data_IF_959752703809
#
_entry.id   IF_959752703809
#
_cell.length_a   1.000
_cell.length_b   1.000
_cell.length_c   1.000
_cell.angle_alpha   90.00
_cell.angle_beta   90.00
_cell.angle_gamma   90.00
#
_symmetry.space_group_name_H-M   'P 1'
#
loop_
_entity.id
_entity.type
_entity.pdbx_description
1 polymer ?
#
# COMPACT_ATOMS: atom_id res chain seq x y z
N UNK A 1 -18.02 -50.30 -23.89
CA UNK A 1 -18.79 -50.18 -23.24
C UNK A 1 -19.50 -51.72 -21.93
N UNK A 2 -18.14 -52.37 -22.18
CA UNK A 2 -18.54 -53.11 -21.27
C UNK A 2 -17.72 -52.94 -20.06
N UNK A 3 -16.01 -52.24 -20.43
CA UNK A 3 -15.64 -51.50 -19.34
C UNK A 3 -16.09 -50.64 -18.46
N UNK A 4 -16.88 -49.52 -18.90
CA UNK A 4 -17.80 -48.69 -18.22
C UNK A 4 -19.07 -49.47 -17.36
N UNK A 5 -19.46 -50.73 -18.01
CA UNK A 5 -20.54 -51.07 -16.76
C UNK A 5 -19.80 -51.51 -15.35
N UNK A 6 -18.97 -52.58 -16.07
CA UNK A 6 -17.65 -53.31 -14.98
C UNK A 6 -17.58 -51.83 -14.04
N UNK A 7 -16.71 -51.32 -14.79
CA UNK A 7 -16.55 -50.24 -13.59
C UNK A 7 -17.44 -49.49 -12.36
N UNK A 8 -19.18 -49.48 -13.29
CA UNK A 8 -20.54 -48.80 -12.68
C UNK A 8 -20.63 -49.79 -11.55
N UNK A 9 -20.57 -51.52 -12.01
CA UNK A 9 -20.79 -51.82 -11.04
C UNK A 9 -19.87 -52.36 -9.44
N UNK A 10 -18.52 -51.77 -9.53
CA UNK A 10 -17.35 -51.86 -9.23
C UNK A 10 -17.22 -50.92 -7.82
N UNK A 11 -17.95 -49.88 -8.47
CA UNK A 11 -18.27 -48.64 -7.91
C UNK A 11 -19.41 -48.52 -6.63
N UNK A 12 -20.38 -49.13 -7.70
CA UNK A 12 -21.76 -49.44 -6.66
C UNK A 12 -21.20 -50.69 -5.62
N UNK A 13 -20.44 -51.39 -6.03
CA UNK A 13 -20.58 -52.41 -5.00
C UNK A 13 -19.40 -52.04 -3.99
N UNK A 14 -18.62 -51.06 -3.42
CA UNK A 14 -17.72 -50.48 -3.25
C UNK A 14 -18.75 -49.44 -2.17
N UNK A 15 -19.52 -48.37 -2.98
CA UNK A 15 -20.29 -47.92 -2.30
C UNK A 15 -21.19 -48.34 -1.12
N UNK A 16 -21.38 -49.07 -1.81
CA UNK A 16 -23.25 -50.20 -0.89
C UNK A 16 -22.14 -50.76 0.14
N UNK A 17 -20.77 -51.40 0.07
CA UNK A 17 -20.12 -51.82 1.28
C UNK A 17 -19.67 -50.85 2.26
N UNK A 18 -19.39 -49.40 2.16
CA UNK A 18 -19.04 -47.97 2.83
C UNK A 18 -19.84 -47.69 3.38
N UNK A 19 -21.48 -47.89 2.92
CA UNK A 19 -22.90 -47.49 3.32
C UNK A 19 -23.23 -47.97 4.64
N UNK A 20 -22.77 -49.47 4.08
CA UNK A 20 -23.38 -50.62 5.15
C UNK A 20 -22.32 -50.51 6.53
N UNK A 21 -20.75 -50.18 6.37
CA UNK A 21 -20.47 -50.05 7.66
C UNK A 21 -20.82 -48.34 8.11
N UNK A 22 -21.16 -47.94 7.58
CA UNK A 22 -21.49 -46.36 7.95
C UNK A 22 -23.06 -47.06 9.11
N UNK A 23 -23.46 -47.23 7.93
CA UNK A 23 -25.08 -47.68 8.72
C UNK A 23 -25.37 -48.39 9.42
N UNK A 24 -24.49 -49.70 10.15
CA UNK A 24 -24.01 -50.07 11.09
C UNK A 24 -23.80 -49.77 12.86
N UNK A 25 -23.06 -48.74 12.44
CA UNK A 25 -22.23 -47.51 13.87
C UNK A 25 -22.44 -46.01 13.37
N UNK A 26 -23.66 -45.80 12.98
CA UNK A 26 -23.60 -44.79 12.28
C UNK A 26 -22.78 -43.11 13.64
N UNK A 27 -23.41 -43.19 14.59
CA UNK A 27 -22.97 -42.59 15.80
C UNK A 27 -21.21 -42.80 16.08
N UNK A 28 -20.61 -43.96 16.38
CA UNK A 28 -18.82 -44.04 16.01
C UNK A 28 -18.37 -43.44 14.74
N UNK A 29 -18.84 -43.40 13.72
CA UNK A 29 -18.38 -42.91 12.49
C UNK A 29 -18.90 -41.18 12.30
N UNK A 30 -19.65 -40.19 13.32
CA UNK A 30 -20.03 -38.97 13.38
C UNK A 30 -18.71 -38.65 14.33
N UNK A 31 -18.54 -39.59 15.42
CA UNK A 31 -17.52 -38.98 16.84
C UNK A 31 -16.34 -39.50 15.92
N UNK A 32 -16.29 -40.13 15.22
CA UNK A 32 -14.46 -40.23 14.57
C UNK A 32 -14.28 -39.04 13.48
N UNK A 33 -15.23 -38.89 12.36
CA UNK A 33 -15.19 -37.51 11.64
C UNK A 33 -15.79 -36.15 12.50
N UNK A 34 -15.77 -35.96 13.41
CA UNK A 34 -15.71 -34.77 14.43
C UNK A 34 -14.82 -34.42 14.73
N UNK A 35 -14.21 -35.73 15.92
CA UNK A 35 -13.29 -35.87 16.10
C UNK A 35 -11.41 -35.12 15.01
N UNK A 36 -11.42 -36.15 14.32
CA UNK A 36 -10.57 -35.53 13.22
C UNK A 36 -10.65 -34.04 12.58
N UNK A 37 -11.80 -33.55 12.15
CA UNK A 37 -11.66 -32.55 12.10
C UNK A 37 -11.52 -31.07 13.10
N UNK A 38 -12.10 -31.52 14.24
CA UNK A 38 -11.46 -30.71 15.73
C UNK A 38 -9.75 -31.03 15.67
N UNK A 39 -9.20 -32.09 15.54
CA UNK A 39 -8.18 -32.41 15.75
C UNK A 39 -7.25 -31.25 14.02
N UNK A 40 -7.72 -31.40 12.96
CA UNK A 40 -7.27 -30.65 12.11
C UNK A 40 -7.40 -29.21 11.94
N UNK A 41 -8.04 -28.86 12.76
CA UNK A 41 -9.10 -27.15 13.07
C UNK A 41 -8.05 -26.60 14.11
N UNK A 42 -7.20 -27.40 14.97
CA UNK A 42 -6.11 -27.08 15.91
C UNK A 42 -5.02 -26.31 14.83
N UNK A 43 -4.81 -27.08 13.68
CA UNK A 43 -3.91 -26.05 12.63
C UNK A 43 -3.84 -24.70 12.79
N UNK A 44 -5.16 -23.76 12.75
CA UNK A 44 -5.49 -22.56 12.89
C UNK A 44 -4.72 -21.64 13.83
N UNK A 45 -4.27 -22.83 14.76
CA UNK A 45 -3.90 -21.86 15.81
C UNK A 45 -2.13 -20.97 15.55
N UNK A 46 -1.83 -21.65 14.28
CA UNK A 46 -0.85 -21.43 13.55
C UNK A 46 -1.19 -20.39 12.30
N UNK A 47 -2.09 -20.22 12.31
CA UNK A 47 -2.11 -19.34 10.82
C UNK A 47 -1.35 -17.94 11.07
N UNK A 48 -0.49 -17.61 9.85
CA UNK A 48 0.05 -16.64 10.06
C UNK A 48 -0.38 -15.75 8.64
N UNK A 49 -1.22 -14.76 9.19
CA UNK A 49 -1.60 -13.88 8.26
C UNK A 49 -0.10 -13.02 7.17
N UNK A 50 -0.11 -13.38 6.23
CA UNK A 50 0.90 -12.18 5.52
C UNK A 50 0.08 -11.38 4.63
N UNK A 51 0.14 -10.40 4.73
CA UNK A 51 -0.42 -9.40 3.76
C UNK A 51 0.58 -8.24 3.49
N UNK A 52 1.80 -8.59 2.50
CA UNK A 52 2.34 -7.58 1.77
C UNK A 52 1.88 -7.70 -0.08
N UNK A 53 1.64 -6.31 -0.21
CA UNK A 53 1.44 -5.81 -1.38
C UNK A 53 2.10 -6.00 -2.51
N UNK A 54 3.55 -6.06 -2.10
CA UNK A 54 4.49 -6.71 -3.56
C UNK A 54 4.92 -7.65 -3.13
N UNK A 55 5.11 -8.62 -2.27
CA UNK A 55 4.76 -9.89 -2.17
C UNK A 55 4.03 -10.91 -2.65
N UNK A 56 2.63 -10.86 -2.31
CA UNK A 56 1.33 -11.45 -2.36
C UNK A 56 0.71 -11.62 -3.58
N UNK A 57 1.14 -10.26 -4.51
CA UNK A 57 -0.10 -10.07 -5.36
C UNK A 57 0.67 -10.70 -6.65
N UNK A 58 2.28 -11.08 -6.70
CA UNK A 58 2.39 -11.87 -7.75
C UNK A 58 3.49 -13.56 -7.43
N UNK A 59 3.29 -14.29 -8.28
CA UNK A 59 3.91 -15.87 -8.03
C UNK A 59 5.16 -15.91 -7.54
N UNK A 60 5.45 -16.34 -6.80
CA UNK A 60 6.44 -16.69 -5.82
C UNK A 60 7.96 -16.95 -6.77
N UNK A 61 7.77 -17.66 -7.69
CA UNK A 61 8.68 -17.79 -8.82
C UNK A 61 8.44 -17.18 -10.09
N UNK A 62 7.96 -16.05 -10.25
CA UNK A 62 7.69 -14.91 -11.06
C UNK A 62 9.33 -14.60 -11.73
N UNK A 63 9.56 -14.22 -13.07
CA UNK A 63 10.70 -13.37 -12.92
C UNK A 63 10.95 -11.98 -11.75
N UNK A 64 9.80 -11.23 -12.27
CA UNK A 64 10.45 -10.06 -11.37
C UNK A 64 9.95 -10.45 -10.38
N UNK A 65 10.07 -11.13 -9.22
CA UNK A 65 10.40 -11.76 -8.41
C UNK A 65 12.27 -11.72 -8.14
N UNK A 66 12.41 -12.39 -9.04
CA UNK A 66 14.16 -12.76 -9.56
C UNK A 66 14.97 -11.29 -9.62
N UNK A 67 14.14 -9.81 -10.55
CA UNK A 67 14.60 -9.11 -10.77
C UNK A 67 14.53 -8.20 -9.13
N UNK A 68 13.48 -8.32 -8.21
CA UNK A 68 13.38 -7.67 -7.10
C UNK A 68 14.67 -8.27 -6.49
N UNK A 69 14.77 -9.12 -5.90
CA UNK A 69 15.65 -9.78 -5.43
C UNK A 69 17.07 -9.62 -5.51
N UNK A 70 17.13 -9.55 -6.82
CA UNK A 70 18.67 -8.85 -7.28
C UNK A 70 18.64 -7.60 -7.35
N UNK A 71 17.73 -6.53 -7.79
CA UNK A 71 17.71 -5.41 -7.10
C UNK A 71 18.00 -4.77 -5.42
N UNK A 72 16.79 -5.29 -4.82
CA UNK A 72 17.33 -5.47 -3.11
C UNK A 72 18.58 -5.52 -2.52
N UNK A 73 18.81 -6.86 -3.50
CA UNK A 73 20.16 -6.82 -2.84
C UNK A 73 21.70 -5.72 -3.25
N UNK A 74 21.54 -5.10 -4.46
CA UNK A 74 22.08 -4.61 -5.50
C UNK A 74 21.55 -3.01 -4.28
N UNK A 75 21.15 -2.69 -4.21
CA UNK A 75 20.82 -1.73 -3.20
C UNK A 75 20.92 -1.61 -2.21
N UNK A 76 21.86 -2.45 -1.61
CA UNK A 76 21.85 -3.00 -0.24
C UNK A 76 20.32 -2.38 1.00
N UNK A 77 19.26 -3.36 0.10
CA UNK A 77 18.02 -2.76 1.18
C UNK A 77 17.91 -3.36 1.97
N UNK A 78 18.18 -3.35 3.56
CA UNK A 78 18.15 -4.03 4.62
C UNK A 78 16.80 -3.79 5.20
N UNK A 79 15.82 -4.02 4.88
CA UNK A 79 14.53 -3.63 5.15
C UNK A 79 12.88 -3.41 4.57
N UNK A 80 12.04 -3.05 4.43
CA UNK A 80 10.98 -3.38 3.93
C UNK A 80 11.15 -1.61 3.28
N UNK A 81 10.96 -1.50 1.87
CA UNK A 81 10.50 -0.70 1.18
C UNK A 81 9.05 -0.10 0.96
N UNK A 82 8.77 1.05 1.10
CA UNK A 82 7.26 1.64 1.35
C UNK A 82 7.61 3.36 0.30
N UNK A 83 7.34 3.09 -1.14
CA UNK A 83 7.15 4.49 -1.68
C UNK A 83 6.13 5.01 -1.34
N UNK A 84 6.04 5.86 -0.47
CA UNK A 84 4.95 6.42 -0.36
C UNK A 84 4.75 8.22 -1.04
N UNK A 85 3.41 8.18 -1.82
CA UNK A 85 3.49 9.29 -2.35
C UNK A 85 2.66 10.27 -1.99
N UNK A 86 2.67 11.81 -1.63
CA UNK A 86 2.07 12.66 -0.76
C UNK A 86 1.66 13.67 -2.28
N UNK A 87 0.50 13.54 -2.42
CA UNK A 87 -0.57 14.27 -3.51
C UNK A 87 -0.77 15.66 -2.90
N UNK A 88 -0.49 16.77 -3.45
CA UNK A 88 -1.11 18.09 -2.75
C UNK A 88 -1.95 18.80 -4.42
N UNK A 89 -2.70 19.61 -4.09
CA UNK A 89 -3.05 20.46 -4.52
C UNK A 89 -3.96 21.61 -4.09
N UNK A 90 -4.37 22.75 -4.83
CA UNK A 90 -4.79 24.14 -4.07
C UNK A 90 -6.44 23.47 -3.82
N UNK A 91 -7.05 24.04 -2.76
CA UNK A 91 -9.04 24.27 -2.90
C UNK A 91 -9.39 24.23 -3.85
N UNK A 92 -9.17 25.61 -4.30
CA UNK A 92 -10.08 26.41 -5.15
C UNK A 92 -9.43 26.01 -6.78
N UNK A 93 -8.50 24.70 -6.72
CA UNK A 93 -8.19 24.27 -8.20
C UNK A 93 -7.32 25.12 -9.01
N UNK A 94 -6.60 26.21 -8.50
CA UNK A 94 -5.71 27.30 -8.89
C UNK A 94 -4.14 26.76 -9.22
N UNK A 95 -3.22 27.54 -9.32
CA UNK A 95 -2.13 27.32 -9.31
C UNK A 95 -1.36 27.04 -8.39
N UNK A 96 -0.42 25.72 -7.81
CA UNK A 96 0.21 26.32 -7.27
C UNK A 96 1.77 27.14 -6.47
N UNK A 97 1.62 27.60 -7.89
CA UNK A 97 2.76 28.56 -8.06
C UNK A 97 2.36 30.14 -7.44
N UNK A 98 1.24 30.06 -6.99
CA UNK A 98 0.94 31.61 -6.31
C UNK A 98 1.85 31.45 -5.32
N UNK A 99 2.40 32.92 -4.60
CA UNK A 99 3.30 32.76 -3.67
C UNK A 99 2.77 32.65 -2.52
N UNK A 100 1.72 32.77 -2.07
CA UNK A 100 1.22 31.38 -0.77
C UNK A 100 1.20 30.59 -0.92
N UNK A 101 0.34 30.29 -1.66
CA UNK A 101 0.53 28.70 -2.26
C UNK A 101 2.14 27.96 -2.20
N UNK A 102 2.92 28.42 -3.00
CA UNK A 102 4.49 28.12 -3.21
C UNK A 102 5.40 28.13 -1.75
N UNK A 103 5.13 28.92 -1.08
CA UNK A 103 5.74 29.42 0.76
C UNK A 103 5.12 27.58 1.33
N UNK A 104 3.60 27.77 1.35
CA UNK A 104 2.96 26.67 2.23
C UNK A 104 3.24 25.26 1.60
N UNK A 105 3.31 25.06 0.56
CA UNK A 105 4.17 24.13 0.05
C UNK A 105 5.37 23.51 0.63
N UNK A 106 6.46 24.65 0.33
CA UNK A 106 7.89 24.51 1.06
C UNK A 106 7.99 24.13 2.43
N UNK A 107 6.87 24.67 2.94
CA UNK A 107 6.56 24.33 4.52
C UNK A 107 5.92 23.17 4.81
N UNK A 108 5.14 22.80 4.12
CA UNK A 108 4.05 21.78 4.28
C UNK A 108 5.39 20.12 4.27
N UNK A 109 6.10 20.50 2.80
CA UNK A 109 7.08 19.42 2.71
C UNK A 109 8.54 19.36 3.33
N UNK A 110 8.62 20.57 4.15
CA UNK A 110 9.37 20.52 5.59
C UNK A 110 9.26 20.02 7.14
N UNK A 111 7.77 20.46 7.20
CA UNK A 111 6.89 20.13 8.23
C UNK A 111 6.62 18.41 8.43
N UNK A 112 6.72 17.48 7.00
CA UNK A 112 6.77 16.35 7.00
C UNK A 112 8.05 15.94 7.03
N UNK A 113 9.20 16.41 6.22
CA UNK A 113 10.73 15.88 6.81
C UNK A 113 11.09 15.83 8.37
N UNK A 114 11.36 17.49 8.46
CA UNK A 114 11.61 17.95 10.15
C UNK A 114 10.65 17.69 11.08
N UNK A 115 9.42 17.69 11.07
CA UNK A 115 8.19 17.65 12.33
C UNK A 115 7.79 16.41 12.95
N UNK A 116 7.28 15.62 11.94
CA UNK A 116 6.81 14.18 12.14
C UNK A 116 7.34 13.26 12.67
N UNK A 117 7.28 13.49 13.69
CA UNK A 117 7.72 11.81 14.85
C UNK A 117 7.21 10.87 15.27
N UNK A 118 7.19 9.76 15.33
CA UNK A 118 6.25 8.61 15.90
C UNK A 118 7.26 7.59 16.66
N UNK A 119 6.15 7.66 17.63
CA UNK A 119 7.05 6.80 18.72
C UNK A 119 6.05 5.06 18.56
N UNK A 120 7.36 4.40 18.26
CA UNK A 120 7.59 2.79 18.04
C UNK A 120 8.33 1.56 18.86
N UNK A 121 7.76 0.90 19.29
CA UNK A 121 8.02 -0.02 20.29
C UNK A 121 9.36 0.36 21.29
N UNK A 122 8.60 2.35 21.87
CA UNK A 122 9.70 2.60 22.78
C UNK A 122 10.43 3.43 22.37
N UNK A 123 10.83 3.56 20.45
CA UNK A 123 12.26 4.49 20.12
C UNK A 123 10.91 5.31 19.41
N UNK A 124 11.65 6.66 19.16
CA UNK A 124 10.86 7.54 18.48
C UNK A 124 11.84 7.29 17.11
N UNK A 125 11.26 7.59 16.20
CA UNK A 125 11.47 7.64 14.78
C UNK A 125 10.89 8.58 13.95
N UNK A 126 12.03 9.71 13.19
CA UNK A 126 11.79 10.67 12.56
C UNK A 126 11.79 10.42 11.10
N UNK A 127 11.34 11.08 9.98
CA UNK A 127 11.92 10.97 8.34
C UNK A 127 12.99 9.95 8.24
N UNK A 128 14.15 10.99 8.73
CA UNK A 128 15.76 11.32 8.70
C UNK A 128 16.26 9.71 9.21
N UNK A 129 15.39 8.86 10.23
CA UNK A 129 15.63 7.70 10.72
C UNK A 129 14.98 6.64 9.44
N UNK A 130 13.87 6.96 8.78
CA UNK A 130 13.26 6.06 7.98
C UNK A 130 13.13 6.34 6.40
N UNK A 131 13.91 7.36 5.53
CA UNK A 131 14.35 7.69 4.35
C UNK A 131 15.70 7.37 3.76
N UNK A 132 16.74 7.14 4.63
CA UNK A 132 18.01 6.29 4.15
C UNK A 132 17.54 4.85 2.73
N UNK A 133 18.17 5.19 1.59
CA UNK A 133 18.99 6.49 1.18
C UNK A 133 18.07 7.50 0.22
N UNK A 134 16.88 7.30 0.27
CA UNK A 134 16.17 8.34 -0.50
C UNK A 134 15.71 9.96 0.09
N UNK A 135 16.08 10.07 0.82
CA UNK A 135 15.93 11.76 1.54
C UNK A 135 15.94 12.97 0.79
N UNK A 136 16.61 12.63 -0.39
CA UNK A 136 16.54 13.72 -1.12
C UNK A 136 16.06 13.55 -2.20
N UNK A 137 14.92 13.15 -2.05
CA UNK A 137 13.99 13.25 -3.35
C UNK A 137 13.41 14.45 -3.86
N UNK A 138 12.94 15.26 -2.91
CA UNK A 138 12.45 16.38 -2.92
C UNK A 138 13.29 17.61 -3.24
N UNK A 139 14.91 17.34 -2.90
CA UNK A 139 15.55 18.62 -2.94
C UNK A 139 15.34 19.59 -4.29
N UNK A 140 15.61 19.13 -5.48
CA UNK A 140 15.39 19.39 -6.21
C UNK A 140 14.40 20.44 -6.89
N UNK A 141 12.97 19.79 -6.52
CA UNK A 141 11.51 20.30 -6.45
C UNK A 141 11.37 21.56 -5.59
N UNK A 142 12.17 21.48 -4.20
CA UNK A 142 12.00 22.43 -2.94
C UNK A 142 13.07 23.97 -3.56
N UNK A 143 13.96 23.09 -4.74
CA UNK A 143 14.81 24.37 -4.91
C UNK A 143 14.32 25.09 -5.62
N UNK A 144 13.75 24.56 -6.61
CA UNK A 144 12.65 25.07 -7.79
C UNK A 144 11.88 25.95 -6.87
N UNK A 145 11.13 25.36 -6.02
CA UNK A 145 9.79 26.99 -5.52
C UNK A 145 10.81 27.48 -4.81
N UNK A 146 11.92 27.63 -3.92
CA UNK A 146 12.54 28.58 -3.42
C UNK A 146 12.65 29.79 -4.07
N UNK A 147 13.65 28.94 -5.36
CA UNK A 147 14.13 30.12 -6.38
C UNK A 147 13.21 30.54 -7.70
N UNK A 148 12.46 30.04 -7.24
CA UNK A 148 11.15 30.52 -8.28
C UNK A 148 11.08 32.25 -8.71
N UNK A 149 11.43 32.71 -9.82
CA UNK A 149 11.79 34.31 -9.69
C UNK A 149 11.08 34.46 -11.03
N UNK A 150 9.89 35.35 -11.22
CA UNK A 150 8.64 35.35 -12.43
C UNK A 150 9.69 36.44 -13.57
N UNK A 151 10.30 37.07 -12.91
CA UNK A 151 11.50 37.90 -13.78
C UNK A 151 12.68 37.18 -14.23
N UNK A 152 13.09 36.19 -14.22
CA UNK A 152 14.17 35.37 -14.40
C UNK A 152 13.60 34.05 -15.60
N UNK A 153 13.55 33.92 -16.52
CA UNK A 153 12.83 32.64 -17.09
C UNK A 153 13.58 31.70 -16.82
N UNK A 154 15.10 31.46 -16.67
CA UNK A 154 15.45 30.45 -16.17
C UNK A 154 15.34 29.29 -14.81
N UNK A 155 14.57 30.14 -13.97
CA UNK A 155 14.14 29.58 -13.19
C UNK A 155 12.60 28.59 -12.85
N UNK A 156 12.04 28.59 -14.09
CA UNK A 156 10.97 27.75 -13.99
C UNK A 156 10.44 27.43 -15.13
N UNK A 157 11.44 26.57 -15.73
CA UNK A 157 11.23 25.78 -16.63
C UNK A 157 10.62 24.32 -16.52
N UNK A 158 10.25 23.71 -17.66
CA UNK A 158 9.92 22.45 -17.46
C UNK A 158 10.21 21.57 -18.36
N UNK A 159 11.19 20.26 -18.23
CA UNK A 159 10.81 19.34 -17.20
C UNK A 159 12.15 19.60 -16.29
N UNK A 160 12.81 20.79 -16.74
CA UNK A 160 14.45 20.78 -15.37
C UNK A 160 14.20 21.89 -15.72
N UNK A 161 14.89 22.60 -14.55
CA UNK A 161 15.26 23.86 -14.02
C UNK A 161 16.54 24.23 -13.88
N UNK A 162 17.40 25.05 -14.02
CA UNK A 162 18.38 25.55 -13.59
C UNK A 162 18.16 26.24 -12.52
N UNK A 163 19.43 25.30 -11.53
CA UNK A 163 19.53 26.09 -10.40
C UNK A 163 20.78 25.71 -9.94
N UNK A 164 21.89 27.06 -10.01
CA UNK A 164 23.06 27.18 -10.09
C UNK A 164 23.99 26.86 -11.29
N UNK A 165 23.72 26.78 -12.33
CA UNK A 165 24.00 25.87 -13.72
C UNK A 165 23.96 25.16 -13.63
N UNK A 166 23.01 24.10 -12.85
CA UNK A 166 23.15 22.50 -13.10
C UNK A 166 21.62 22.28 -13.51
N UNK A 167 21.33 21.26 -14.60
CA UNK A 167 20.04 21.30 -14.65
C UNK A 167 19.33 19.94 -13.87
N UNK A 168 18.58 19.99 -13.03
CA UNK A 168 17.78 19.42 -11.80
C UNK A 168 16.11 19.32 -12.63
N UNK A 169 15.91 17.72 -12.48
CA UNK A 169 14.77 17.70 -12.86
C UNK A 169 13.36 17.49 -11.73
N UNK A 170 12.47 18.42 -12.09
CA UNK A 170 11.37 18.45 -11.65
C UNK A 170 9.52 17.72 -11.91
N UNK A 171 10.22 16.98 -12.71
CA UNK A 171 8.87 16.43 -14.02
C UNK A 171 8.57 15.24 -12.99
N UNK A 172 8.90 14.64 -11.89
CA UNK A 172 8.35 13.71 -10.96
C UNK A 172 7.47 14.24 -9.46
N UNK A 173 7.75 15.52 -9.57
CA UNK A 173 7.32 16.93 -8.50
C UNK A 173 5.94 17.49 -9.32
N UNK A 174 6.03 17.80 -10.02
CA UNK A 174 4.95 19.18 -11.44
C UNK A 174 4.32 18.52 -11.79
N UNK A 175 2.78 18.41 -12.04
CA UNK A 175 1.83 17.51 -12.43
C UNK A 175 0.52 19.20 -12.93
N UNK A 176 0.17 18.88 -13.75
CA UNK A 176 -0.66 19.88 -14.59
C UNK A 176 -0.16 20.60 -15.29
N UNK A 177 0.91 20.82 -15.61
CA UNK A 177 1.23 21.99 -16.02
C UNK A 177 0.81 22.53 -17.33
N UNK A 178 0.59 23.95 -17.28
CA UNK A 178 0.34 24.90 -17.96
C UNK A 178 1.74 25.42 -18.58
N UNK A 179 2.41 25.35 -20.01
CA UNK A 179 3.04 26.11 -20.09
C UNK A 179 2.97 26.99 -21.01
N UNK A 180 3.56 28.44 -20.95
CA UNK A 180 3.20 29.76 -22.03
C UNK A 180 3.74 29.43 -23.54
N UNK A 181 2.95 29.97 -23.97
CA UNK A 181 2.95 29.43 -25.65
C UNK A 181 4.43 29.21 -26.81
N UNK A 182 4.67 28.65 -26.82
CA UNK A 182 5.84 28.58 -27.71
C UNK A 182 7.31 28.30 -26.69
N UNK A 183 6.96 28.39 -25.40
CA UNK A 183 8.37 28.34 -24.68
C UNK A 183 8.29 27.48 -23.31
N UNK A 184 9.14 26.82 -23.14
CA UNK A 184 9.35 25.54 -22.17
C UNK A 184 9.36 26.31 -20.06
N UNK A 185 8.76 27.53 -20.52
CA UNK A 185 8.03 28.07 -19.52
C UNK A 185 6.94 27.93 -18.70
N UNK A 186 6.86 27.37 -17.25
CA UNK A 186 6.00 27.12 -16.64
C UNK A 186 5.39 28.30 -15.86
N UNK A 187 4.04 28.20 -16.82
CA UNK A 187 2.60 29.09 -16.43
C UNK A 187 1.74 29.01 -14.82
N UNK A 188 1.95 27.70 -15.02
CA UNK A 188 1.08 26.90 -14.05
C UNK A 188 1.44 25.63 -13.51
N UNK A 189 1.05 25.18 -12.57
CA UNK A 189 0.51 23.79 -12.49
C UNK A 189 -0.15 23.25 -11.17
N UNK A 190 -0.78 22.42 -11.61
CA UNK A 190 -1.82 22.56 -10.25
C UNK A 190 -1.46 21.27 -9.62
N UNK A 191 -1.17 20.46 -9.62
CA UNK A 191 -0.66 19.17 -8.48
C UNK A 191 0.58 19.24 -8.30
N UNK A 192 0.94 18.90 -7.20
CA UNK A 192 2.65 18.54 -6.58
C UNK A 192 2.39 17.33 -6.36
N UNK A 193 3.57 16.15 -6.58
CA UNK A 193 3.59 15.01 -5.89
C UNK A 193 5.07 14.52 -5.04
N UNK A 194 4.65 14.45 -3.82
CA UNK A 194 6.37 14.51 -3.05
C UNK A 194 6.59 13.02 -2.70
N UNK A 195 7.45 12.58 -3.39
CA UNK A 195 7.97 11.33 -3.14
C UNK A 195 8.60 11.37 -1.63
N UNK A 196 8.34 10.50 -1.03
CA UNK A 196 8.53 10.46 0.78
C UNK A 196 8.75 8.38 1.01
N UNK A 197 9.73 8.24 0.59
CA UNK A 197 10.22 7.01 0.55
C UNK A 197 10.86 6.47 2.06
N UNK A 198 10.12 5.52 2.74
CA UNK A 198 10.08 5.44 3.91
C UNK A 198 11.14 3.69 4.19
N UNK A 199 11.97 3.31 4.35
CA UNK A 199 12.80 2.01 4.90
C UNK A 199 12.74 1.70 6.23
N UNK A 200 12.57 0.59 6.71
CA UNK A 200 12.43 0.22 8.20
C UNK A 200 12.68 -1.02 7.86
N UNK A 201 13.32 -1.56 9.37
CA UNK A 201 13.49 -3.52 9.79
C UNK A 201 12.06 -4.01 9.29
N UNK A 202 12.29 -5.59 9.08
CA UNK A 202 11.38 -6.33 8.64
C UNK A 202 10.31 -6.14 10.11
N UNK A 203 11.28 -6.62 11.45
CA UNK A 203 10.06 -6.57 12.65
C UNK A 203 9.85 -5.11 12.62
N UNK A 204 9.86 -4.09 12.50
CA UNK A 204 9.27 -2.80 12.75
C UNK A 204 8.75 -2.18 11.45
N UNK A 205 8.36 -2.59 10.32
CA UNK A 205 7.63 -2.66 9.55
C UNK A 205 6.29 -1.92 9.57
N UNK A 206 5.98 -1.92 10.58
CA UNK A 206 4.50 -1.32 11.37
C UNK A 206 4.70 0.37 11.71
N UNK A 207 6.39 0.76 11.80
CA UNK A 207 6.51 2.56 12.08
C UNK A 207 5.96 3.06 10.77
N UNK A 208 6.37 2.77 9.71
CA UNK A 208 6.24 3.25 8.45
C UNK A 208 4.48 3.56 8.41
N UNK A 209 3.65 2.98 8.61
CA UNK A 209 2.07 3.08 8.90
C UNK A 209 1.76 4.03 9.69
N UNK A 210 2.22 4.00 10.46
CA UNK A 210 2.00 4.88 11.98
C UNK A 210 2.56 6.10 11.44
N UNK A 211 3.29 6.43 10.59
CA UNK A 211 4.50 7.68 10.29
C UNK A 211 3.64 8.38 9.23
N UNK A 212 2.99 7.33 8.15
CA UNK A 212 2.02 8.11 7.16
C UNK A 212 0.65 8.55 8.12
N UNK A 213 0.28 7.99 9.14
CA UNK A 213 -0.88 8.74 9.49
C UNK A 213 -0.69 10.03 10.43
N UNK A 214 0.44 10.20 11.04
CA UNK A 214 0.57 11.41 11.58
C UNK A 214 1.28 12.00 10.68
N UNK A 215 1.99 12.22 9.23
CA UNK A 215 1.92 13.35 8.13
C UNK A 215 0.25 13.62 7.36
N UNK A 216 -0.69 12.19 7.62
CA UNK A 216 -2.19 12.52 7.22
C UNK A 216 -2.69 13.69 8.34
N UNK A 217 -2.20 13.53 9.41
CA UNK A 217 -2.94 14.24 10.72
C UNK A 217 -2.15 15.77 10.36
N UNK A 218 -0.86 15.88 10.27
CA UNK A 218 -0.24 17.11 9.33
C UNK A 218 -1.04 18.47 8.81
N UNK A 219 -1.69 17.25 7.48
CA UNK A 219 -2.48 17.78 6.14
C UNK A 219 -3.70 18.61 7.26
N UNK A 220 -4.43 18.38 8.25
CA UNK A 220 -5.04 18.87 8.84
C UNK A 220 -5.46 20.17 9.65
N UNK A 221 -4.25 20.66 9.85
CA UNK A 221 -3.75 21.72 10.49
C UNK A 221 -4.14 22.68 9.30
N UNK A 222 -4.56 23.67 10.41
CA UNK A 222 -5.50 25.03 10.14
C UNK A 222 -4.50 25.72 8.81
N UNK A 223 -3.32 26.28 8.97
CA UNK A 223 -2.27 26.14 7.97
C UNK A 223 -1.69 25.84 6.63
N UNK A 224 -2.36 24.83 6.50
CA UNK A 224 -2.30 23.74 5.30
C UNK A 224 -4.19 23.58 4.75
N UNK A 225 -4.61 24.57 5.22
CA UNK A 225 -6.46 24.46 4.69
C UNK A 225 -6.34 25.12 3.82
N UNK A 226 -5.40 25.46 2.63
CA UNK A 226 -5.18 25.84 1.36
C UNK A 226 -5.35 24.39 0.58
N UNK A 227 -4.61 23.59 0.94
CA UNK A 227 -4.51 22.56 0.02
C UNK A 227 -5.61 21.26 0.51
N UNK A 228 -5.61 20.84 -0.75
CA UNK A 228 -5.87 19.55 -0.80
C UNK A 228 -4.97 18.39 -0.96
N UNK A 229 -4.43 17.56 0.21
CA UNK A 229 -3.85 16.57 0.56
C UNK A 229 -3.93 15.42 0.67
N UNK A 230 -3.27 14.16 -0.47
CA UNK A 230 -3.61 12.87 0.31
C UNK A 230 -1.97 12.63 0.07
N UNK A 231 -2.20 11.36 0.73
CA UNK A 231 -1.33 10.16 1.25
C UNK A 231 -1.39 8.86 0.65
N UNK A 232 -0.49 8.43 -0.18
CA UNK A 232 -0.56 6.87 -0.95
C UNK A 232 0.81 5.89 -0.03
N UNK A 233 0.21 4.84 0.01
CA UNK A 233 1.64 4.08 0.33
C UNK A 233 1.60 2.83 0.21
N UNK A 234 2.44 1.96 -0.10
CA UNK A 234 1.96 0.15 0.43
C UNK A 234 1.53 -0.39 1.74
N UNK A 235 1.90 0.08 2.61
CA UNK A 235 1.46 0.01 4.36
C UNK A 235 -0.18 0.35 4.05
N UNK A 236 -0.59 1.75 3.37
CA UNK A 236 -1.84 2.34 3.99
C UNK A 236 -2.67 1.19 2.79
N UNK A 237 -2.52 0.71 1.33
CA UNK A 237 -3.02 -0.05 0.73
C UNK A 237 -3.23 -1.65 1.64
N UNK A 238 -2.31 -1.93 2.36
CA UNK A 238 -2.28 -3.17 3.13
C UNK A 238 -2.71 -3.08 4.69
N UNK A 239 -3.29 -2.21 5.42
CA UNK A 239 -3.91 -2.09 6.45
C UNK A 239 -5.71 -1.77 5.43
N UNK A 240 -5.67 -1.30 4.00
CA UNK A 240 -7.42 -1.15 3.98
C UNK A 240 -7.16 -2.39 3.13
N UNK A 241 -6.88 -3.48 2.83
CA UNK A 241 -7.58 -4.86 2.21
C UNK A 241 -7.47 -5.73 3.74
N UNK A 242 -6.72 -5.19 4.55
CA UNK A 242 -6.79 -6.06 5.99
C UNK A 242 -8.51 -5.71 6.04
N UNK A 243 -8.37 -4.50 6.65
CA UNK A 243 -10.07 -3.92 7.05
C UNK A 243 -10.77 -4.23 6.28
N UNK A 244 -10.72 -4.62 5.31
CA UNK A 244 -11.78 -4.85 3.67
C UNK A 244 -12.29 -6.50 4.62
N UNK A 245 -11.44 -7.02 4.63
CA UNK A 245 -11.35 -9.11 5.14
C UNK A 245 -12.01 -8.77 6.17
N UNK A 246 -11.78 -7.95 7.54
CA UNK A 246 -12.68 -8.46 8.71
C UNK A 246 -13.40 -7.60 8.80
N UNK A 247 -14.43 -6.88 7.74
CA UNK A 247 -15.50 -6.29 7.87
C UNK A 247 -16.46 -7.03 7.10
N UNK A 248 -15.69 -7.44 6.27
CA UNK A 248 -15.81 -9.21 5.62
C UNK A 248 -16.66 -10.17 6.51
N UNK A 249 -15.51 -10.68 7.23
CA UNK A 249 -15.83 -12.01 8.13
C UNK A 249 -17.09 -11.66 8.88
N UNK A 250 -17.71 -11.26 9.32
CA UNK A 250 -18.87 -11.31 10.01
C UNK A 250 -20.10 -11.69 9.07
N UNK A 251 -20.01 -11.68 7.72
CA UNK A 251 -20.93 -11.71 6.84
C UNK A 251 -21.00 -12.60 6.26
N UNK A 252 -19.68 -13.27 6.15
CA UNK A 252 -19.00 -15.03 5.78
C UNK A 252 -20.22 -15.97 7.18
N UNK A 253 -20.41 -15.40 8.14
CA UNK A 253 -21.18 -16.00 9.42
C UNK A 253 -22.46 -16.26 8.70
N UNK A 254 -22.80 -14.81 8.74
CA UNK A 254 -24.57 -14.94 7.84
C UNK A 254 -24.53 -15.17 7.22
N UNK A 255 -23.97 -15.73 6.25
CA UNK A 255 -24.53 -16.60 4.99
C UNK A 255 -24.47 -17.84 5.35
N UNK A 256 -23.41 -18.45 6.11
CA UNK A 256 -23.63 -19.89 6.93
C UNK A 256 -24.83 -19.90 7.02
N UNK A 257 -25.16 -18.75 8.32
CA UNK A 257 -26.49 -19.52 8.67
C UNK A 257 -27.90 -19.01 8.09
N UNK A 258 -27.42 -18.38 7.02
CA UNK A 258 -28.94 -18.28 6.29
C UNK A 258 -29.30 -19.33 5.18
N UNK A 259 -27.70 -19.86 4.80
CA UNK A 259 -28.15 -21.41 3.89
C UNK A 259 -28.63 -22.62 5.01
N UNK A 260 -28.20 -22.82 6.45
CA UNK A 260 -28.66 -23.33 7.37
C UNK A 260 -30.45 -23.50 7.78
N UNK A 261 -30.71 -22.16 7.81
CA UNK A 261 -32.06 -21.77 8.08
C UNK A 261 -33.10 -22.26 6.40
N UNK A 262 -32.50 -21.95 5.19
CA UNK A 262 -32.74 -22.02 3.71
C UNK A 262 -33.03 -23.71 3.66
N UNK A 263 -31.82 -24.18 4.86
CA UNK A 263 -32.40 -26.14 4.44
C UNK A 263 -33.43 -26.78 5.40
N UNK A 264 -33.65 -25.60 6.13
CA UNK A 264 -34.03 -26.29 7.23
C UNK A 264 -35.73 -26.08 7.10
N UNK A 265 -36.07 -25.63 6.13
CA UNK A 265 -37.45 -24.62 5.64
C UNK A 265 -37.88 -25.98 4.86
N UNK A 266 -39.28 -26.55 5.66
CA UNK A 266 -39.76 -27.98 4.87
C UNK A 266 -40.34 -27.79 3.38
#
# INVERSE_FOLDING_TARGET
MFFKKFFERLMADFFSGLGRVVARSPFTVITLCLTLSMVLSIGFFRFEEVNNVRTEYSPADSPSRMEYAVAKSFLNQNGTLDPSYVMVSATDGGSLLRETHRLRLIELTKTLQDNVTVEFHGKNYEFRDLCEPYCELNTAFLAFLKLYDPTNPATFTYPQVEIFGTQAFIGNNAYGIKLKNGTKQIEAFTTAILPFYLVSSYEDGGVIYQWLLEARRTFQEERFSIFECEVTGDSLVSAEVRRMGMETAPMIALSVVAMILFVDEP
#
